data_IF_237027540955
#
_entry.id   IF_237027540955
#
_cell.length_a   1.000
_cell.length_b   1.000
_cell.length_c   1.000
_cell.angle_alpha   90.00
_cell.angle_beta   90.00
_cell.angle_gamma   90.00
#
_symmetry.space_group_name_H-M   'P 1'
#
loop_
_entity.id
_entity.type
_entity.pdbx_description
1 polymer ?
#
# COMPACT_ATOMS: atom_id res chain seq x y z
N UNK A 1 56.73 -26.08 25.28
CA UNK A 1 55.70 -25.50 24.23
C UNK A 1 54.54 -25.42 24.98
N UNK A 2 53.95 -26.57 25.44
CA UNK A 2 52.62 -26.65 26.42
C UNK A 2 52.03 -25.69 27.19
N UNK A 3 52.85 -25.09 28.02
CA UNK A 3 52.32 -24.21 28.62
C UNK A 3 52.30 -22.80 27.81
N UNK A 4 52.88 -22.55 26.83
CA UNK A 4 52.58 -21.63 26.08
C UNK A 4 51.57 -21.64 24.72
N UNK A 5 51.38 -22.90 24.47
CA UNK A 5 49.91 -23.28 23.75
C UNK A 5 48.48 -23.26 24.48
N UNK A 6 48.50 -22.96 26.09
CA UNK A 6 47.56 -22.94 26.79
C UNK A 6 47.24 -21.92 27.21
N UNK A 7 48.03 -21.03 27.42
CA UNK A 7 47.87 -19.73 27.54
C UNK A 7 47.42 -18.77 26.30
N UNK A 8 47.73 -19.02 24.81
CA UNK A 8 47.28 -18.63 23.72
C UNK A 8 45.74 -19.03 23.78
N UNK A 9 45.72 -20.46 23.74
CA UNK A 9 43.93 -20.64 23.63
C UNK A 9 43.12 -20.21 24.94
N UNK A 10 43.57 -20.15 25.84
CA UNK A 10 42.84 -19.19 26.55
C UNK A 10 42.35 -17.81 26.73
N UNK A 11 43.43 -16.94 25.80
CA UNK A 11 43.46 -16.04 25.49
C UNK A 11 42.77 -15.46 24.08
N UNK A 12 42.58 -16.79 23.04
CA UNK A 12 41.62 -16.91 21.76
C UNK A 12 40.53 -17.34 22.50
N UNK A 13 40.04 -17.72 23.48
CA UNK A 13 38.29 -18.20 23.90
C UNK A 13 38.08 -16.90 24.56
N UNK A 14 39.18 -16.39 25.73
CA UNK A 14 39.10 -14.86 26.33
C UNK A 14 38.52 -13.83 25.21
N UNK A 15 39.46 -13.54 23.87
CA UNK A 15 38.52 -12.93 23.11
C UNK A 15 37.53 -12.69 22.44
N UNK A 16 37.23 -14.19 21.79
CA UNK A 16 35.94 -14.51 21.48
C UNK A 16 34.81 -14.18 22.38
N UNK A 17 34.94 -14.54 23.77
CA UNK A 17 34.01 -14.25 24.80
C UNK A 17 33.44 -12.80 25.08
N UNK A 18 34.87 -12.13 24.47
CA UNK A 18 34.40 -10.89 24.50
C UNK A 18 33.94 -10.24 23.33
N UNK A 19 34.45 -10.83 22.25
CA UNK A 19 33.24 -10.16 20.85
C UNK A 19 31.86 -10.51 20.80
N UNK A 20 31.83 -12.16 21.34
CA UNK A 20 30.40 -12.62 21.01
C UNK A 20 29.76 -11.26 22.62
N UNK A 21 30.39 -11.07 24.02
CA UNK A 21 29.39 -10.23 24.54
C UNK A 21 29.42 -8.75 24.29
N UNK A 22 29.99 -8.08 23.22
CA UNK A 22 29.96 -6.93 22.61
C UNK A 22 29.35 -7.13 21.95
N UNK A 23 28.82 -8.01 20.76
CA UNK A 23 28.12 -8.10 19.80
C UNK A 23 26.57 -7.85 20.68
N UNK A 24 26.24 -9.44 21.60
CA UNK A 24 25.27 -8.94 22.06
C UNK A 24 24.48 -7.63 22.74
N UNK A 25 25.33 -6.93 23.54
CA UNK A 25 25.43 -5.36 23.91
C UNK A 25 24.94 -5.16 23.06
N UNK A 26 25.99 -4.75 21.87
CA UNK A 26 25.17 -3.82 20.64
C UNK A 26 23.77 -3.96 20.02
N UNK A 27 23.19 -5.55 19.72
CA UNK A 27 22.49 -6.21 19.64
C UNK A 27 20.78 -5.56 20.70
N UNK A 28 21.21 -5.81 22.04
CA UNK A 28 20.18 -5.44 22.55
C UNK A 28 19.96 -4.05 23.17
N UNK A 29 21.34 -3.29 22.90
CA UNK A 29 21.17 -1.47 23.47
C UNK A 29 20.12 -1.06 22.29
N UNK A 30 19.65 -1.35 21.28
CA UNK A 30 18.83 -0.68 20.30
C UNK A 30 19.54 0.48 19.64
N UNK A 31 20.87 0.67 20.40
CA UNK A 31 21.51 1.93 19.47
C UNK A 31 21.82 2.40 17.71
N UNK A 32 21.68 1.01 17.20
CA UNK A 32 21.69 0.69 15.59
C UNK A 32 19.78 0.89 15.31
N UNK A 33 20.18 2.07 14.59
CA UNK A 33 18.64 2.46 14.56
C UNK A 33 18.52 1.95 13.03
N UNK A 34 17.60 0.97 12.38
CA UNK A 34 17.05 0.17 11.58
C UNK A 34 15.78 0.72 10.55
N UNK A 35 15.56 1.74 10.93
CA UNK A 35 14.93 2.75 9.67
C UNK A 35 15.44 3.07 8.70
N UNK A 36 14.65 2.41 7.45
CA UNK A 36 15.02 2.83 6.15
C UNK A 36 15.37 4.12 5.65
N UNK A 37 15.26 5.60 6.27
CA UNK A 37 15.85 6.55 6.32
C UNK A 37 17.08 6.88 6.82
N UNK A 38 17.41 6.15 7.89
CA UNK A 38 18.67 6.33 8.20
C UNK A 38 20.04 5.45 7.56
N UNK A 39 20.49 5.62 6.42
CA UNK A 39 21.41 5.04 5.48
C UNK A 39 22.59 4.22 6.12
N UNK A 40 22.83 2.73 6.02
CA UNK A 40 24.09 2.18 6.54
C UNK A 40 25.14 3.34 6.47
N UNK A 41 25.98 3.27 7.67
CA UNK A 41 27.26 3.63 7.47
C UNK A 41 27.96 2.37 5.91
N UNK A 42 28.82 4.01 5.36
CA UNK A 42 29.49 3.58 4.29
C UNK A 42 30.28 1.76 4.20
N UNK A 43 30.74 1.72 5.42
CA UNK A 43 31.61 0.01 5.37
C UNK A 43 30.47 -0.68 5.27
N UNK A 44 29.33 -0.91 5.94
CA UNK A 44 28.51 -1.84 6.25
C UNK A 44 27.31 -1.70 4.83
N UNK A 45 27.31 -0.50 4.23
CA UNK A 45 27.00 -0.36 3.07
C UNK A 45 27.42 -1.28 1.93
N UNK A 46 28.86 -0.95 2.05
CA UNK A 46 29.40 -1.33 1.41
C UNK A 46 29.76 -3.29 1.34
N UNK A 47 29.77 -3.75 2.06
CA UNK A 47 29.35 -5.18 2.60
C UNK A 47 27.88 -6.14 1.91
N UNK A 48 26.86 -5.07 2.52
CA UNK A 48 25.37 -5.75 2.08
C UNK A 48 25.75 -5.34 0.80
N UNK A 49 26.17 -4.55 0.13
CA UNK A 49 25.70 -4.15 -1.57
C UNK A 49 26.94 -5.09 -2.20
N UNK A 50 28.20 -5.42 -1.30
CA UNK A 50 28.63 -6.80 -2.24
C UNK A 50 27.99 -8.15 -2.22
N UNK A 51 27.39 -8.45 -1.28
CA UNK A 51 26.67 -9.31 -0.62
C UNK A 51 25.79 -9.79 -1.38
N UNK A 52 24.64 -8.91 -1.78
CA UNK A 52 23.74 -8.85 -2.14
C UNK A 52 24.49 -9.33 -3.76
N UNK A 53 25.09 -8.15 -4.43
CA UNK A 53 25.63 -8.73 -5.78
C UNK A 53 26.19 -9.86 -5.92
N UNK A 54 27.10 -10.70 -5.10
CA UNK A 54 27.91 -11.98 -5.10
C UNK A 54 26.96 -13.06 -5.31
N UNK A 55 25.60 -12.83 -4.22
CA UNK A 55 24.70 -14.25 -4.36
C UNK A 55 23.96 -13.91 -5.37
N UNK A 56 23.55 -12.65 -5.92
CA UNK A 56 22.39 -12.65 -7.18
C UNK A 56 23.51 -13.13 -8.35
N UNK A 57 24.76 -12.91 -8.58
CA UNK A 57 25.44 -14.12 -9.77
C UNK A 57 25.64 -15.01 -9.02
N UNK A 58 25.43 -15.31 -8.55
CA UNK A 58 26.12 -16.94 -8.19
C UNK A 58 24.80 -17.62 -8.11
N UNK A 59 23.65 -17.10 -7.91
CA UNK A 59 22.31 -17.77 -7.99
C UNK A 59 21.56 -17.94 -9.63
N UNK A 60 22.10 -16.85 -10.14
CA UNK A 60 21.74 -16.17 -11.67
C UNK A 60 22.41 -17.46 -12.59
N UNK A 61 23.79 -17.59 -12.10
CA UNK A 61 24.88 -18.44 -12.97
C UNK A 61 24.21 -19.25 -14.31
N UNK A 62 23.70 -20.34 -13.58
CA UNK A 62 23.08 -21.57 -13.94
C UNK A 62 21.68 -21.32 -15.35
N UNK A 63 20.93 -19.90 -15.03
CA UNK A 63 19.53 -19.46 -15.50
C UNK A 63 20.11 -19.55 -17.12
N UNK A 64 19.23 -20.50 -17.70
CA UNK A 64 18.86 -20.49 -19.57
C UNK A 64 18.12 -19.83 -19.33
N UNK A 65 18.72 -18.69 -20.22
CA UNK A 65 17.51 -17.50 -20.85
C UNK A 65 16.88 -17.83 -21.91
N UNK A 66 15.52 -17.65 -22.13
CA UNK A 66 14.59 -18.35 -23.73
C UNK A 66 15.05 -17.16 -24.71
N UNK A 67 14.63 -17.05 -25.04
CA UNK A 67 14.30 -15.96 -26.75
C UNK A 67 13.39 -14.85 -26.33
N UNK A 68 14.05 -13.60 -25.71
CA UNK A 68 13.39 -12.55 -25.72
C UNK A 68 13.28 -11.54 -26.92
N UNK A 69 13.08 -12.06 -28.04
CA UNK A 69 12.48 -10.90 -28.72
C UNK A 69 11.66 -11.31 -29.28
N UNK A 70 10.71 -12.57 -28.74
CA UNK A 70 9.34 -12.43 -29.03
C UNK A 70 8.46 -11.39 -29.06
N UNK A 71 7.77 -10.77 -29.72
CA UNK A 71 7.04 -9.48 -29.63
C UNK A 71 5.65 -9.62 -28.75
N UNK A 72 5.24 -11.24 -28.42
CA UNK A 72 4.10 -11.00 -28.22
C UNK A 72 4.38 -11.14 -26.13
N UNK A 73 5.87 -11.79 -26.21
CA UNK A 73 6.51 -11.88 -24.79
C UNK A 73 6.87 -10.38 -24.59
N UNK A 74 7.13 -9.29 -25.18
CA UNK A 74 7.55 -7.73 -24.63
C UNK A 74 6.53 -7.41 -24.49
N UNK A 75 5.61 -7.37 -25.06
CA UNK A 75 4.31 -6.80 -24.91
C UNK A 75 3.57 -6.95 -23.86
N UNK A 76 3.45 -8.37 -23.57
CA UNK A 76 2.93 -8.86 -22.44
C UNK A 76 3.88 -8.33 -20.91
N UNK A 77 5.26 -8.42 -21.25
CA UNK A 77 5.54 -7.99 -20.27
C UNK A 77 5.48 -6.30 -19.90
N UNK A 78 5.31 -5.60 -20.85
CA UNK A 78 4.99 -4.36 -20.78
C UNK A 78 3.36 -3.87 -20.19
N UNK A 79 2.83 -4.47 -19.77
CA UNK A 79 1.50 -4.46 -19.14
C UNK A 79 1.80 -5.12 -17.62
N UNK A 80 2.83 -5.83 -17.22
CA UNK A 80 2.91 -6.28 -16.34
C UNK A 80 3.83 -5.61 -16.18
N UNK A 81 5.03 -4.75 -16.24
CA UNK A 81 5.36 -3.87 -15.96
C UNK A 81 5.30 -2.69 -15.14
N UNK A 82 4.33 -2.35 -16.04
CA UNK A 82 3.83 -1.32 -16.12
C UNK A 82 2.37 -1.29 -14.68
N UNK A 83 2.00 -2.27 -14.54
CA UNK A 83 1.66 -2.87 -13.10
C UNK A 83 2.04 -2.97 -11.85
N UNK A 84 3.19 -3.89 -11.79
CA UNK A 84 4.01 -3.89 -10.45
C UNK A 84 4.84 -3.39 -10.48
N UNK A 85 6.24 -2.61 -11.31
CA UNK A 85 7.36 -2.29 -11.13
C UNK A 85 7.86 -0.86 -11.34
N UNK A 86 6.35 -0.01 -12.53
CA UNK A 86 6.62 1.54 -12.43
C UNK A 86 6.39 2.38 -11.00
N UNK A 87 6.16 1.59 -10.03
CA UNK A 87 6.12 2.76 -8.82
C UNK A 87 7.37 2.50 -8.04
N UNK A 88 8.40 1.80 -8.45
CA UNK A 88 9.92 1.89 -7.48
C UNK A 88 10.36 1.95 -8.96
N UNK A 89 10.61 0.91 -9.97
CA UNK A 89 11.64 1.37 -10.94
C UNK A 89 11.62 2.35 -12.21
N UNK A 90 10.34 3.35 -11.99
CA UNK A 90 10.10 4.41 -13.39
C UNK A 90 9.37 3.84 -14.18
N UNK A 91 9.26 4.37 -15.33
CA UNK A 91 8.96 4.37 -16.60
C UNK A 91 9.91 5.46 -17.09
N UNK A 92 9.62 5.61 -18.89
CA UNK A 92 10.38 6.31 -19.54
C UNK A 92 9.60 7.92 -19.29
N UNK A 93 9.95 8.46 -19.29
CA UNK A 93 9.80 10.08 -18.73
C UNK A 93 9.24 10.60 -17.76
N UNK A 94 9.13 9.29 -16.62
CA UNK A 94 9.10 9.54 -15.12
C UNK A 94 10.24 9.75 -14.53
N UNK A 95 10.37 11.04 -13.99
CA UNK A 95 11.54 11.37 -12.92
C UNK A 95 11.58 10.65 -11.46
N UNK A 96 10.15 10.70 -10.89
CA UNK A 96 10.26 10.52 -9.24
C UNK A 96 8.60 9.55 -9.49
N UNK A 97 8.77 9.28 -8.04
CA UNK A 97 7.43 8.36 -7.82
C UNK A 97 6.87 8.39 -6.41
N UNK A 98 6.01 8.39 -5.31
CA UNK A 98 5.99 8.95 -4.13
C UNK A 98 6.77 7.65 -3.18
N UNK A 99 6.77 7.17 -3.63
CA UNK A 99 7.38 5.99 -2.97
C UNK A 99 8.95 5.76 -2.76
N UNK A 100 9.24 6.46 -3.86
CA UNK A 100 10.52 6.17 -3.80
C UNK A 100 12.04 6.56 -3.30
N UNK A 101 11.72 7.71 -3.17
CA UNK A 101 12.43 8.44 -1.64
C UNK A 101 12.60 7.81 -0.89
N UNK A 102 11.97 7.56 -0.04
CA UNK A 102 11.83 5.88 0.87
C UNK A 102 12.02 4.65 1.19
N UNK A 103 12.49 3.85 -0.27
CA UNK A 103 13.00 2.82 -0.89
C UNK A 103 14.46 3.25 -0.42
N UNK A 104 15.02 1.82 0.24
CA UNK A 104 16.50 1.82 1.02
C UNK A 104 16.46 0.52 0.91
N UNK A 105 17.73 -0.41 -0.07
CA UNK A 105 18.14 0.82 -0.66
C UNK A 105 17.57 1.23 -2.05
N UNK A 106 17.86 2.51 -2.62
CA UNK A 106 16.98 3.06 -3.52
C UNK A 106 17.10 1.62 -5.22
N UNK A 107 16.22 1.89 -5.43
CA UNK A 107 15.82 1.06 -6.43
C UNK A 107 16.51 1.59 -8.00
N UNK A 108 16.90 1.05 -9.26
CA UNK A 108 17.69 1.97 -10.18
C UNK A 108 17.00 2.52 -11.02
N UNK A 109 16.42 3.47 -11.48
CA UNK A 109 15.71 3.52 -12.89
C UNK A 109 16.00 2.60 -14.17
N UNK A 110 14.76 1.59 -14.19
CA UNK A 110 15.07 0.56 -14.97
C UNK A 110 14.84 1.04 -16.50
N UNK A 111 14.11 2.39 -16.97
CA UNK A 111 13.87 3.20 -17.96
C UNK A 111 15.39 3.72 -18.83
N UNK A 112 16.50 3.67 -17.57
CA UNK A 112 17.76 4.48 -18.13
C UNK A 112 18.46 3.54 -18.11
N UNK A 113 18.51 2.30 -17.54
CA UNK A 113 19.57 1.08 -17.46
C UNK A 113 19.16 -0.76 -17.38
N UNK A 114 20.32 -0.76 -18.30
CA UNK A 114 20.19 -2.05 -19.17
C UNK A 114 20.52 -3.31 -18.23
N UNK A 115 19.65 -4.03 -17.13
CA UNK A 115 20.08 -5.37 -16.58
C UNK A 115 20.58 -6.33 -17.28
N UNK A 116 21.10 -7.66 -16.75
CA UNK A 116 21.53 -8.73 -17.09
C UNK A 116 19.93 -9.93 -17.14
N UNK A 117 19.64 -10.31 -18.33
CA UNK A 117 18.63 -11.09 -18.16
C UNK A 117 18.57 -12.37 -17.16
N UNK A 118 19.92 -12.97 -16.64
CA UNK A 118 19.84 -13.77 -15.76
C UNK A 118 19.38 -13.42 -14.32
N UNK A 119 20.49 -12.48 -13.70
CA UNK A 119 20.01 -11.76 -12.54
C UNK A 119 18.87 -10.73 -13.17
N UNK A 120 18.15 -10.33 -13.70
CA UNK A 120 17.00 -10.13 -13.59
C UNK A 120 15.77 -10.67 -13.45
N UNK A 121 15.56 -11.68 -13.85
CA UNK A 121 14.56 -12.97 -13.73
C UNK A 121 14.99 -13.36 -12.37
N UNK A 122 16.28 -13.96 -11.57
CA UNK A 122 16.18 -14.24 -9.93
C UNK A 122 15.96 -13.30 -9.25
N UNK A 123 16.26 -12.06 -9.78
CA UNK A 123 15.80 -10.88 -8.75
C UNK A 123 14.01 -10.48 -8.64
N UNK A 124 13.49 -10.92 -10.05
CA UNK A 124 11.95 -10.78 -10.40
C UNK A 124 11.30 -11.64 -9.13
N UNK A 125 11.81 -13.31 -9.56
CA UNK A 125 11.37 -14.48 -9.08
C UNK A 125 11.13 -14.40 -7.13
N UNK A 126 12.48 -14.15 -6.53
CA UNK A 126 12.68 -14.01 -5.45
C UNK A 126 12.46 -13.08 -4.92
N UNK A 127 12.50 -11.65 -4.91
CA UNK A 127 12.95 -9.91 -4.86
C UNK A 127 14.37 -9.90 -4.14
N UNK A 128 14.47 -9.00 -3.35
CA UNK A 128 15.54 -8.78 -2.25
C UNK A 128 15.44 -8.89 -0.76
N UNK A 129 15.95 -9.57 0.15
CA UNK A 129 15.69 -9.69 1.17
C UNK A 129 16.24 -8.35 1.86
N UNK A 130 15.14 -7.73 3.01
CA UNK A 130 15.12 -6.31 3.50
C UNK A 130 15.20 -5.01 2.72
N UNK A 131 14.67 -5.35 1.56
CA UNK A 131 14.29 -4.60 1.01
C UNK A 131 12.75 -4.44 0.58
N UNK A 132 12.46 -3.55 -0.11
CA UNK A 132 10.67 -3.26 -0.52
C UNK A 132 10.79 -4.29 -2.29
N UNK A 133 11.68 -4.73 -2.54
CA UNK A 133 11.78 -5.61 -3.54
C UNK A 133 11.08 -7.00 -3.41
N UNK A 134 9.72 -7.30 -4.12
CA UNK A 134 9.02 -8.40 -3.61
C UNK A 134 9.48 -9.73 -4.14
N UNK A 135 9.32 -10.98 -3.67
CA UNK A 135 9.38 -12.56 -4.69
C UNK A 135 8.04 -12.60 -5.34
N UNK A 136 7.95 -12.35 -6.73
CA UNK A 136 7.18 -12.52 -6.95
C UNK A 136 6.98 -13.87 -7.70
N UNK A 137 7.53 -15.03 -7.51
CA UNK A 137 7.62 -16.68 -7.59
C UNK A 137 5.99 -17.00 -6.48
N UNK A 138 5.86 -16.42 -5.93
CA UNK A 138 4.94 -16.71 -5.11
C UNK A 138 3.57 -16.74 -5.43
N UNK A 139 3.67 -16.01 -6.70
CA UNK A 139 2.32 -15.40 -7.53
C UNK A 139 2.08 -15.30 -8.51
N UNK A 140 3.19 -15.63 -9.22
CA UNK A 140 3.71 -15.57 -10.95
C UNK A 140 4.41 -16.78 -11.21
N UNK A 141 4.22 -17.01 -12.60
CA UNK A 141 4.99 -18.39 -13.11
C UNK A 141 6.58 -17.86 -13.99
N UNK A 142 7.29 -18.75 -14.20
CA UNK A 142 8.53 -18.26 -14.84
C UNK A 142 8.15 -17.52 -16.00
N UNK A 143 7.09 -18.22 -16.92
CA UNK A 143 6.90 -17.42 -18.01
C UNK A 143 6.23 -16.27 -17.86
N UNK A 144 5.43 -15.35 -16.68
CA UNK A 144 5.29 -14.03 -16.68
C UNK A 144 6.78 -13.37 -16.01
N UNK A 145 7.45 -14.31 -15.36
CA UNK A 145 8.74 -13.93 -15.18
C UNK A 145 9.70 -13.56 -16.53
N UNK A 146 9.76 -13.90 -17.37
CA UNK A 146 10.36 -13.90 -18.74
C UNK A 146 9.85 -13.04 -19.78
N UNK A 147 8.45 -12.76 -19.72
CA UNK A 147 7.74 -11.49 -19.96
C UNK A 147 8.75 -10.53 -19.61
N UNK A 148 8.60 -10.03 -18.48
CA UNK A 148 8.86 -8.84 -17.64
C UNK A 148 10.17 -8.33 -17.76
N UNK A 149 11.35 -9.65 -18.01
CA UNK A 149 13.11 -9.41 -18.19
C UNK A 149 12.69 -9.45 -20.11
N UNK A 150 11.88 -9.57 -20.71
CA UNK A 150 11.95 -9.49 -22.41
C UNK A 150 11.54 -8.08 -22.54
N UNK A 151 10.90 -7.48 -21.96
CA UNK A 151 9.92 -6.05 -21.69
C UNK A 151 11.68 -5.10 -21.12
N UNK A 152 12.17 -5.62 -19.93
CA UNK A 152 12.73 -4.99 -19.47
C UNK A 152 14.12 -4.48 -20.43
N UNK A 153 14.69 -5.36 -21.54
CA UNK A 153 15.59 -5.16 -22.21
C UNK A 153 15.13 -4.05 -23.36
N UNK A 154 13.80 -4.13 -23.74
CA UNK A 154 13.28 -2.85 -24.39
C UNK A 154 13.52 -1.34 -24.06
N UNK A 155 13.14 -1.88 -22.27
CA UNK A 155 12.61 -0.56 -22.09
C UNK A 155 13.63 0.87 -21.78
N UNK A 156 14.90 0.82 -21.62
CA UNK A 156 15.95 1.99 -21.82
C UNK A 156 15.94 2.03 -23.13
N UNK A 157 15.10 2.18 -24.39
CA UNK A 157 15.41 2.26 -25.61
C UNK A 157 13.60 2.76 -26.47
N UNK A 158 12.52 2.63 -25.60
CA UNK A 158 11.60 3.63 -25.56
C UNK A 158 11.65 4.95 -25.45
N UNK A 159 11.06 5.71 -25.83
CA UNK A 159 10.34 7.07 -25.47
C UNK A 159 8.77 6.96 -24.63
N UNK A 160 8.80 7.96 -24.36
CA UNK A 160 7.47 8.22 -23.21
C UNK A 160 6.48 7.94 -24.24
N UNK A 161 6.25 7.81 -25.40
CA UNK A 161 4.85 7.53 -25.99
C UNK A 161 5.28 6.60 -26.61
N UNK A 162 6.19 5.75 -27.15
CA UNK A 162 6.28 3.78 -27.43
C UNK A 162 6.24 3.66 -25.85
N UNK A 163 6.33 3.74 -25.33
CA UNK A 163 6.01 2.88 -23.66
C UNK A 163 4.54 2.85 -23.55
N UNK A 164 3.64 4.46 -24.13
CA UNK A 164 2.38 4.28 -23.71
C UNK A 164 1.93 3.56 -24.32
N UNK A 165 2.10 3.38 -26.07
CA UNK A 165 1.33 2.86 -26.89
C UNK A 165 1.60 1.42 -26.63
N UNK A 166 2.64 1.15 -25.95
CA UNK A 166 3.07 -0.27 -25.54
C UNK A 166 1.70 -0.92 -24.50
N UNK A 167 2.00 -0.40 -23.66
CA UNK A 167 1.46 -0.52 -22.38
C UNK A 167 -0.12 -0.83 -22.77
N UNK A 168 -0.61 0.05 -23.56
CA UNK A 168 -1.98 0.41 -24.36
C UNK A 168 -2.70 -1.04 -24.91
N UNK A 169 -1.71 -1.38 -25.75
CA UNK A 169 -2.16 -3.07 -26.65
C UNK A 169 -1.37 -4.04 -25.81
N UNK A 170 -0.97 -3.92 -24.71
CA UNK A 170 -0.49 -5.12 -23.81
C UNK A 170 -1.60 -5.87 -23.52
N UNK A 171 -1.81 -7.41 -24.06
CA UNK A 171 -3.16 -8.42 -23.56
C UNK A 171 -3.22 -8.41 -22.31
N UNK A 172 -5.05 -8.07 -21.72
CA UNK A 172 -5.18 -8.60 -20.89
C UNK A 172 -4.42 -9.84 -19.92
N UNK A 173 -3.99 -9.53 -18.81
CA UNK A 173 -3.12 -11.06 -17.53
C UNK A 173 -4.07 -11.85 -17.43
N UNK A 174 -3.98 -12.98 -18.15
CA UNK A 174 -5.40 -13.69 -17.37
C UNK A 174 -4.44 -14.54 -16.47
N UNK A 175 -3.64 -14.30 -15.81
CA UNK A 175 -2.98 -14.79 -14.24
C UNK A 175 -3.48 -13.62 -13.41
N UNK A 176 -3.64 -12.88 -13.76
CA UNK A 176 -4.23 -11.40 -12.94
C UNK A 176 -5.76 -11.59 -12.54
N UNK A 177 -6.69 -12.66 -13.48
CA UNK A 177 -8.02 -13.34 -13.10
C UNK A 177 -8.11 -14.27 -11.86
N UNK A 178 -7.06 -14.05 -11.06
CA UNK A 178 -7.84 -14.92 -9.92
C UNK A 178 -8.13 -14.08 -8.52
N UNK A 179 -9.57 -13.41 -8.79
CA UNK A 179 -10.36 -12.84 -7.61
C UNK A 179 -11.29 -11.42 -8.53
N UNK A 180 -12.55 -12.75 -8.22
CA UNK A 180 -13.77 -11.75 -8.33
C UNK A 180 -13.73 -9.93 -7.79
N UNK A 181 -13.95 -9.36 -8.46
CA UNK A 181 -13.43 -7.96 -8.53
C UNK A 181 -12.71 -6.90 -9.41
N UNK A 182 -13.88 -6.88 -10.32
CA UNK A 182 -13.50 -5.70 -11.51
C UNK A 182 -13.18 -4.51 -11.45
N UNK A 183 -11.99 -4.32 -11.91
CA UNK A 183 -11.36 -3.10 -12.17
C UNK A 183 -10.75 -3.09 -13.52
N UNK A 184 -11.72 -2.83 -14.29
CA UNK A 184 -11.66 -2.48 -15.86
C UNK A 184 -11.26 -0.75 -15.85
N UNK A 185 -9.87 -0.66 -16.25
CA UNK A 185 -9.61 0.87 -16.26
C UNK A 185 -9.66 1.00 -18.22
N UNK A 186 -11.00 1.67 -18.18
CA UNK A 186 -11.68 2.38 -19.52
C UNK A 186 -10.96 3.72 -19.86
N UNK A 187 -10.40 3.64 -20.79
CA UNK A 187 -9.72 5.54 -20.78
C UNK A 187 -10.96 6.14 -22.29
N UNK A 188 -11.01 6.97 -22.39
CA UNK A 188 -11.74 8.20 -23.29
C UNK A 188 -11.86 9.71 -23.34
N UNK A 189 -10.95 10.09 -24.09
CA UNK A 189 -10.94 10.24 -25.60
C UNK A 189 -12.46 10.15 -25.84
N UNK A 190 -12.59 10.97 -26.86
CA UNK A 190 -13.86 11.99 -27.19
C UNK A 190 -14.68 11.11 -28.31
N UNK A 191 -16.08 11.57 -28.34
CA UNK A 191 -17.14 11.52 -29.70
C UNK A 191 -17.64 10.19 -29.85
N UNK A 192 -19.28 10.66 -29.67
CA UNK A 192 -20.04 10.60 -30.85
C UNK A 192 -20.84 9.38 -31.22
N UNK A 193 -22.35 8.97 -30.57
CA UNK A 193 -23.47 8.51 -31.30
C UNK A 193 -24.08 7.39 -31.28
N UNK A 194 -25.07 7.77 -30.91
CA UNK A 194 -26.87 6.74 -31.32
C UNK A 194 -26.94 5.59 -30.01
N UNK A 195 -28.00 5.82 -29.66
CA UNK A 195 -28.85 4.87 -29.54
C UNK A 195 -29.35 4.03 -28.16
N UNK A 196 -30.48 4.62 -27.53
CA UNK A 196 -31.62 3.97 -26.63
C UNK A 196 -32.09 2.82 -26.95
N UNK A 197 -32.13 2.01 -26.83
CA UNK A 197 -33.16 1.15 -27.13
C UNK A 197 -33.30 0.23 -25.62
N UNK A 198 -34.74 0.68 -25.22
CA UNK A 198 -35.59 0.35 -23.56
C UNK A 198 -35.20 -1.22 -23.19
N UNK A 199 -34.96 -2.15 -22.62
CA UNK A 199 -36.23 -2.85 -21.89
C UNK A 199 -36.15 -3.01 -20.90
N UNK A 200 -37.16 -2.83 -20.00
CA UNK A 200 -38.13 -2.73 -18.40
C UNK A 200 -37.93 -4.18 -18.58
N UNK A 201 -37.85 -5.10 -16.74
CA UNK A 201 -38.79 -5.57 -16.33
C UNK A 201 -38.52 -7.18 -16.40
N UNK A 202 -37.61 -7.70 -15.36
CA UNK A 202 -37.91 -9.02 -14.63
C UNK A 202 -37.54 -9.34 -13.20
N UNK A 203 -38.66 -8.53 -12.59
CA UNK A 203 -38.51 -9.00 -11.14
C UNK A 203 -39.94 -10.42 -11.03
N UNK A 204 -39.34 -11.15 -9.70
CA UNK A 204 -39.81 -12.21 -9.03
C UNK A 204 -38.70 -12.88 -8.32
N UNK A 205 -38.95 -14.17 -7.13
CA UNK A 205 -39.60 -13.44 -5.78
C UNK A 205 -38.64 -13.93 -4.92
N UNK A 206 -38.88 -13.52 -3.64
CA UNK A 206 -38.10 -14.10 -2.69
C UNK A 206 -38.41 -15.45 -1.85
N UNK A 207 -37.50 -16.28 -1.08
CA UNK A 207 -37.78 -17.38 -0.25
C UNK A 207 -38.49 -18.65 -0.15
N UNK A 208 -38.40 -19.91 0.57
CA UNK A 208 -37.82 -19.55 1.48
C UNK A 208 -36.54 -21.00 1.98
N UNK A 209 -36.17 -20.50 3.23
CA UNK A 209 -35.45 -21.55 3.68
C UNK A 209 -35.31 -23.10 3.86
N UNK A 210 -34.49 -24.44 4.40
CA UNK A 210 -34.36 -25.36 4.92
C UNK A 210 -33.51 -25.93 4.95
N UNK A 211 -32.60 -26.48 6.35
CA UNK A 211 -31.39 -26.89 6.51
C UNK A 211 -31.33 -28.32 6.25
N UNK A 212 -29.44 -28.31 6.40
CA UNK A 212 -29.56 -30.36 6.62
C UNK A 212 -28.02 -29.90 7.45
N UNK A 213 -27.56 -30.01 8.02
CA UNK A 213 -26.17 -30.72 9.11
C UNK A 213 -26.06 -32.40 8.90
N UNK A 214 -24.94 -32.43 8.73
CA UNK A 214 -24.68 -33.22 9.84
C UNK A 214 -23.11 -33.20 9.82
N UNK A 215 -22.83 -33.54 11.75
CA UNK A 215 -21.49 -33.69 12.49
C UNK A 215 -20.45 -34.80 11.49
N UNK A 216 -19.26 -34.61 11.73
CA UNK A 216 -18.48 -34.02 12.60
C UNK A 216 -16.85 -34.79 11.94
N UNK A 217 -16.10 -34.17 12.47
CA UNK A 217 -14.55 -34.87 12.99
C UNK A 217 -13.56 -34.11 13.53
N UNK A 218 -13.04 -34.16 14.80
CA UNK A 218 -12.49 -33.66 15.59
C UNK A 218 -10.69 -33.52 15.25
N UNK A 219 -10.54 -32.34 15.48
CA UNK A 219 -8.89 -32.31 15.39
C UNK A 219 -8.75 -31.02 16.73
N UNK A 220 -7.92 -31.47 17.57
CA UNK A 220 -8.12 -30.70 18.59
C UNK A 220 -6.76 -29.55 18.59
N UNK A 221 -7.17 -28.30 19.12
CA UNK A 221 -5.91 -27.56 19.82
C UNK A 221 -5.07 -26.90 19.20
N UNK A 222 -4.77 -25.64 18.64
CA UNK A 222 -4.11 -24.83 19.54
C UNK A 222 -4.49 -23.10 19.74
N UNK A 223 -4.42 -23.10 20.69
CA UNK A 223 -5.09 -21.60 21.28
C UNK A 223 -3.57 -20.46 20.95
N UNK A 224 -3.56 -20.13 19.56
CA UNK A 224 -2.93 -18.80 19.72
C UNK A 224 -3.78 -17.52 20.15
N UNK A 225 -3.35 -17.34 21.72
CA UNK A 225 -4.01 -15.62 22.16
C UNK A 225 -3.30 -14.83 21.23
N UNK A 226 -4.31 -14.33 20.56
CA UNK A 226 -4.41 -13.33 19.41
C UNK A 226 -3.55 -11.97 20.34
N UNK A 227 -2.68 -11.94 20.49
CA UNK A 227 -1.91 -10.44 20.92
C UNK A 227 -2.14 -9.52 19.61
N UNK A 228 -2.96 -8.71 19.74
CA UNK A 228 -3.72 -7.58 18.94
C UNK A 228 -2.24 -6.08 18.71
N UNK A 229 -1.21 -7.05 18.05
CA UNK A 229 -0.44 -6.04 17.50
C UNK A 229 -0.95 -4.47 17.04
N UNK A 230 -0.82 -3.71 17.75
CA UNK A 230 -1.13 -2.28 17.17
C UNK A 230 -0.56 -1.70 16.09
N UNK A 231 -1.28 -1.51 14.71
CA UNK A 231 -0.84 -1.18 13.50
C UNK A 231 0.15 -0.23 13.74
N UNK A 232 1.43 -0.34 12.77
CA UNK A 232 2.22 0.71 12.39
C UNK A 232 1.93 2.17 12.09
N UNK A 233 2.70 3.11 12.80
CA UNK A 233 2.11 4.39 12.66
C UNK A 233 2.12 5.25 11.40
N UNK A 234 1.09 5.27 10.75
CA UNK A 234 0.89 5.53 9.44
C UNK A 234 1.16 7.13 9.54
N UNK A 235 2.03 7.47 8.24
CA UNK A 235 2.67 8.68 8.10
C UNK A 235 1.17 9.96 8.34
N UNK A 236 1.39 11.36 9.05
CA UNK A 236 0.36 11.65 9.42
C UNK A 236 -0.45 12.44 8.53
N UNK A 237 -1.58 12.42 8.36
CA UNK A 237 -2.17 13.13 7.06
C UNK A 237 -1.87 14.63 7.10
N UNK A 238 -1.15 14.85 5.73
CA UNK A 238 -0.26 16.38 5.68
C UNK A 238 -2.04 17.55 5.39
N UNK A 239 -1.86 18.57 6.18
CA UNK A 239 -2.35 19.61 5.73
C UNK A 239 -1.75 20.52 5.09
N UNK A 240 -0.88 20.85 4.21
CA UNK A 240 0.00 21.43 3.78
C UNK A 240 -1.24 21.87 2.14
N UNK A 241 -0.90 23.82 2.19
CA UNK A 241 -1.52 23.99 1.06
C UNK A 241 -3.32 24.04 1.22
N UNK A 242 -3.75 23.70 2.37
CA UNK A 242 -4.75 23.82 2.14
C UNK A 242 -5.10 25.07 3.02
N UNK A 243 -6.46 25.52 2.67
CA UNK A 243 -6.51 27.02 3.20
C UNK A 243 -8.18 27.12 3.69
N UNK A 244 -8.41 27.52 4.86
CA UNK A 244 -9.57 28.02 5.18
C UNK A 244 -10.32 28.99 4.26
N UNK A 245 -11.47 28.10 4.07
CA UNK A 245 -12.73 28.63 3.21
C UNK A 245 -12.27 28.66 1.46
N UNK A 246 -11.45 27.64 1.24
CA UNK A 246 -10.61 27.66 -0.51
C UNK A 246 -12.06 27.34 -0.95
N UNK A 247 -12.66 26.44 -1.04
CA UNK A 247 -14.15 25.71 -0.96
C UNK A 247 -14.97 25.90 -0.18
N UNK A 248 -15.71 26.52 0.45
CA UNK A 248 -16.69 26.84 1.15
C UNK A 248 -17.86 25.93 1.24
N UNK A 249 -18.26 24.99 0.09
CA UNK A 249 -19.21 24.49 0.03
C UNK A 249 -18.77 23.20 0.45
N UNK A 250 -17.70 22.79 -0.02
CA UNK A 250 -17.03 21.25 0.10
C UNK A 250 -16.95 21.25 1.70
N UNK A 251 -16.17 22.32 2.44
CA UNK A 251 -16.34 23.06 3.95
C UNK A 251 -17.48 22.20 4.32
N UNK A 252 -18.41 22.67 3.84
CA UNK A 252 -20.17 22.81 4.70
C UNK A 252 -20.34 21.28 4.61
N UNK A 253 -20.06 20.90 3.45
CA UNK A 253 -20.13 18.92 3.20
C UNK A 253 -19.70 18.44 4.76
N UNK A 254 -18.09 18.68 4.67
CA UNK A 254 -17.29 18.21 5.56
C UNK A 254 -17.89 17.83 7.09
N UNK A 255 -18.59 19.21 7.55
CA UNK A 255 -18.79 19.62 8.74
C UNK A 255 -20.29 19.17 8.76
N UNK A 256 -20.72 19.06 8.04
CA UNK A 256 -22.56 18.27 7.96
C UNK A 256 -22.21 16.81 8.35
N UNK A 257 -21.01 16.27 7.65
CA UNK A 257 -20.54 14.65 7.46
C UNK A 257 -20.42 14.82 9.10
N UNK A 258 -19.35 15.20 9.62
CA UNK A 258 -19.27 15.16 11.28
C UNK A 258 -19.96 15.42 12.24
N UNK A 259 -20.86 16.16 11.71
CA UNK A 259 -22.29 16.58 12.50
C UNK A 259 -23.57 15.59 12.42
N UNK A 260 -23.56 15.04 11.35
CA UNK A 260 -23.98 13.79 11.16
C UNK A 260 -23.61 12.40 12.08
N UNK A 261 -22.19 12.37 12.00
CA UNK A 261 -21.79 11.07 12.79
C UNK A 261 -22.02 11.25 14.00
N UNK A 262 -21.70 12.62 14.75
CA UNK A 262 -21.80 12.51 16.24
C UNK A 262 -23.72 12.92 16.49
N UNK A 263 -24.51 13.05 15.95
CA UNK A 263 -25.54 12.84 15.93
C UNK A 263 -26.41 11.63 15.73
N UNK A 264 -25.22 10.31 15.00
CA UNK A 264 -25.80 9.39 15.23
C UNK A 264 -26.96 9.43 13.81
N UNK A 265 -27.11 10.22 13.32
CA UNK A 265 -27.93 10.08 12.22
C UNK A 265 -26.98 9.52 10.66
N UNK A 266 -27.14 8.24 10.79
CA UNK A 266 -26.63 7.09 9.94
C UNK A 266 -27.48 8.06 8.31
N UNK A 267 -28.48 8.14 7.99
CA UNK A 267 -29.43 8.22 6.92
C UNK A 267 -28.72 9.78 6.13
N UNK A 268 -28.35 10.92 7.09
CA UNK A 268 -27.82 11.79 7.24
C UNK A 268 -26.26 11.65 6.70
N UNK A 269 -25.73 10.60 7.28
CA UNK A 269 -23.97 10.42 6.89
C UNK A 269 -24.16 9.70 5.78
N UNK A 270 -25.24 8.63 5.39
CA UNK A 270 -25.08 7.64 3.94
C UNK A 270 -25.39 8.79 3.02
N UNK A 271 -26.28 9.70 2.82
CA UNK A 271 -26.59 11.04 2.14
C UNK A 271 -25.57 11.67 1.55
N UNK A 272 -24.84 12.13 2.32
CA UNK A 272 -23.21 12.84 1.77
C UNK A 272 -22.26 12.16 1.02
N UNK A 273 -22.47 10.42 1.59
CA UNK A 273 -21.44 10.00 0.45
C UNK A 273 -21.85 8.97 -0.81
N UNK A 274 -20.62 9.51 -1.89
CA UNK A 274 -20.89 8.98 -3.27
C UNK A 274 -21.27 7.41 -3.09
N UNK A 275 -22.17 6.78 -3.68
CA UNK A 275 -22.38 5.29 -3.47
C UNK A 275 -20.37 4.71 -3.96
N UNK A 276 -19.53 5.22 -4.51
CA UNK A 276 -18.58 4.54 -5.06
C UNK A 276 -17.44 4.99 -3.58
N UNK A 277 -17.47 5.28 -2.65
CA UNK A 277 -16.75 6.35 -1.87
C UNK A 277 -15.97 4.85 -0.90
N UNK A 278 -14.63 5.26 -0.98
CA UNK A 278 -13.76 4.47 -0.19
C UNK A 278 -14.11 5.25 1.30
N UNK A 279 -13.52 4.18 2.00
CA UNK A 279 -13.11 5.03 3.24
C UNK A 279 -12.34 3.92 4.11
N UNK A 280 -11.54 4.79 4.41
CA UNK A 280 -10.11 4.16 4.67
C UNK A 280 -9.61 5.00 6.47
N UNK A 281 -9.58 4.09 7.53
CA UNK A 281 -8.56 3.90 8.73
C UNK A 281 -7.77 3.04 9.25
N UNK A 282 -6.46 3.30 9.73
CA UNK A 282 -5.08 2.53 9.88
C UNK A 282 -5.02 1.26 9.29
N UNK A 283 -4.84 2.31 7.78
CA UNK A 283 -4.45 0.96 6.68
C UNK A 283 -5.40 0.06 6.33
N UNK A 284 -6.89 0.42 6.58
CA UNK A 284 -8.00 -0.58 6.14
C UNK A 284 -8.61 0.34 5.25
N UNK A 285 -9.59 -0.39 4.18
CA UNK A 285 -10.32 0.21 3.32
C UNK A 285 -11.25 -0.37 2.79
N UNK A 286 -12.52 0.19 2.59
CA UNK A 286 -14.02 -0.43 2.49
C UNK A 286 -14.83 0.60 2.00
N UNK A 287 -15.97 -0.13 1.18
CA UNK A 287 -17.20 0.26 0.11
C UNK A 287 -18.18 1.17 1.38
N UNK A 288 -18.50 1.77 0.78
CA UNK A 288 -19.72 2.34 1.26
C UNK A 288 -20.75 1.39 1.86
N UNK A 289 -21.23 0.15 1.36
CA UNK A 289 -22.30 -0.81 1.70
C UNK A 289 -21.26 -1.60 2.83
N UNK A 290 -20.05 -1.65 3.03
CA UNK A 290 -19.38 -2.46 4.21
C UNK A 290 -19.32 -1.72 4.80
N UNK A 291 -19.50 -0.20 4.71
CA UNK A 291 -18.92 0.51 5.90
C UNK A 291 -20.49 1.02 6.85
N UNK A 292 -21.46 0.70 5.96
CA UNK A 292 -23.29 1.11 5.99
C UNK A 292 -23.54 -0.19 7.30
N UNK A 293 -22.84 -1.51 7.05
CA UNK A 293 -23.15 -2.61 7.53
C UNK A 293 -22.62 -3.08 8.68
N UNK A 294 -21.40 -2.53 8.73
CA UNK A 294 -20.85 -2.72 10.02
C UNK A 294 -20.02 -1.38 10.43
N UNK A 295 -18.73 -0.49 10.21
CA UNK A 295 -18.49 0.48 11.20
C UNK A 295 -18.86 1.81 11.18
N UNK A 296 -19.92 1.94 10.53
CA UNK A 296 -20.49 2.81 10.85
C UNK A 296 -21.38 3.25 11.84
N UNK A 297 -21.95 2.10 12.53
CA UNK A 297 -22.41 2.53 14.17
C UNK A 297 -21.87 2.14 15.29
N UNK A 298 -20.49 1.85 14.78
CA UNK A 298 -19.48 1.85 15.70
C UNK A 298 -18.63 3.04 16.02
N UNK A 299 -18.44 3.59 14.89
CA UNK A 299 -18.01 5.08 14.67
C UNK A 299 -19.05 6.34 15.25
N UNK A 300 -20.51 6.14 15.34
CA UNK A 300 -20.96 7.05 15.74
C UNK A 300 -21.53 6.75 17.07
N UNK A 301 -21.55 5.45 17.83
CA UNK A 301 -21.47 4.84 19.42
C UNK A 301 -19.85 5.90 19.85
N UNK A 302 -18.69 5.80 19.24
CA UNK A 302 -17.53 6.41 19.38
C UNK A 302 -17.69 7.69 19.51
N UNK A 303 -17.90 8.60 18.80
CA UNK A 303 -17.71 9.76 18.04
C UNK A 303 -19.62 10.65 19.11
N UNK A 304 -20.38 9.73 19.48
CA UNK A 304 -21.55 10.19 20.36
C UNK A 304 -20.99 10.34 21.88
N UNK A 305 -20.10 9.23 22.27
CA UNK A 305 -19.63 9.45 23.33
C UNK A 305 -18.38 10.46 23.63
N UNK A 306 -17.64 10.95 22.55
CA UNK A 306 -16.36 11.64 22.55
C UNK A 306 -16.80 12.94 22.81
N UNK A 307 -15.95 13.81 23.71
CA UNK A 307 -16.13 15.41 23.59
C UNK A 307 -14.83 15.68 22.06
N UNK A 308 -15.28 16.45 21.52
CA UNK A 308 -14.90 16.40 20.00
C UNK A 308 -14.20 18.08 19.68
N UNK A 309 -13.20 18.68 19.86
CA UNK A 309 -12.65 20.32 20.17
C UNK A 309 -11.82 20.18 18.44
N UNK A 310 -12.42 21.00 17.73
CA UNK A 310 -12.09 21.42 16.55
C UNK A 310 -10.66 21.73 16.42
N UNK A 311 -9.68 21.76 15.98
CA UNK A 311 -8.14 22.09 15.60
C UNK A 311 -8.53 23.04 14.62
N UNK A 312 -8.26 22.73 12.76
CA UNK A 312 -8.26 23.48 12.01
C UNK A 312 -9.20 22.63 11.18
N UNK A 313 -9.53 23.54 10.08
CA UNK A 313 -10.58 22.98 8.93
C UNK A 313 -10.30 23.76 7.44
N UNK A 314 -9.07 22.84 6.70
CA UNK A 314 -9.10 24.22 5.36
C UNK A 314 -9.63 23.06 4.11
N UNK A 315 -9.52 23.35 2.92
CA UNK A 315 -9.55 22.96 1.34
C UNK A 315 -8.71 23.64 0.64
N UNK A 316 -8.36 22.67 -0.44
CA UNK A 316 -7.80 22.80 -1.81
C UNK A 316 -8.60 22.56 -2.88
N UNK A 317 -8.73 23.35 -3.68
CA UNK A 317 -9.57 23.29 -5.18
C UNK A 317 -8.85 22.42 -6.17
N UNK A 318 -9.56 21.69 -6.74
CA UNK A 318 -8.85 20.35 -7.78
C UNK A 318 -9.98 20.41 -8.95
N UNK A 319 -10.13 21.31 -9.26
CA UNK A 319 -11.36 21.50 -10.57
C UNK A 319 -12.51 21.19 -10.16
N UNK A 320 -13.63 20.13 -11.08
CA UNK A 320 -14.39 19.95 -10.28
C UNK A 320 -14.70 19.00 -8.92
N UNK A 321 -13.35 18.31 -8.44
CA UNK A 321 -12.86 17.96 -6.92
C UNK A 321 -12.35 18.77 -6.37
N UNK A 322 -12.33 18.36 -4.56
CA UNK A 322 -12.04 19.76 -3.44
C UNK A 322 -11.58 18.44 -2.41
N UNK A 323 -10.19 18.89 -1.74
CA UNK A 323 -10.05 18.26 -0.82
C UNK A 323 -9.88 19.02 0.37
N UNK A 324 -10.52 18.39 1.26
CA UNK A 324 -10.79 18.54 2.90
C UNK A 324 -10.40 18.11 3.96
N UNK A 325 -9.37 19.13 4.21
CA UNK A 325 -8.97 18.57 5.84
C UNK A 325 -9.33 18.74 7.05
N UNK A 326 -9.44 18.38 8.22
CA UNK A 326 -9.92 18.96 9.63
C UNK A 326 -8.55 17.86 10.67
N UNK A 327 -8.37 18.88 11.26
CA UNK A 327 -7.86 18.50 12.80
C UNK A 327 -8.66 18.63 13.79
N UNK A 328 -9.08 17.66 14.54
CA UNK A 328 -9.64 17.77 15.93
C UNK A 328 -8.85 17.05 17.06
N UNK A 329 -9.12 17.38 18.35
CA UNK A 329 -8.76 16.80 19.69
C UNK A 329 -9.67 16.00 20.09
N UNK A 330 -9.70 14.53 20.23
CA UNK A 330 -10.98 14.06 20.91
C UNK A 330 -10.73 13.31 22.48
N UNK A 331 -11.68 13.95 23.34
CA UNK A 331 -11.56 13.39 24.96
C UNK A 331 -12.33 12.20 25.19
N UNK A 332 -12.24 11.16 24.81
CA UNK A 332 -12.42 9.61 24.83
C UNK A 332 -12.39 8.44 25.86
N UNK A 333 -13.13 7.99 26.40
CA UNK A 333 -12.80 7.16 27.38
C UNK A 333 -12.60 5.32 26.88
N UNK A 334 -11.57 4.83 26.71
CA UNK A 334 -10.61 3.92 26.27
C UNK A 334 -10.90 3.14 27.36
N UNK A 335 -11.51 1.51 27.06
CA UNK A 335 -11.01 0.91 28.53
C UNK A 335 -11.48 1.09 30.09
N UNK A 336 -12.10 2.25 29.87
CA UNK A 336 -12.27 3.20 31.91
C UNK A 336 -11.53 4.31 31.91
N UNK A 337 -10.65 4.39 31.43
CA UNK A 337 -9.58 5.42 31.24
C UNK A 337 -9.87 6.69 29.85
N UNK A 338 -9.78 7.73 30.54
CA UNK A 338 -9.79 8.65 29.54
C UNK A 338 -8.53 8.63 28.87
N UNK A 339 -8.52 9.33 27.80
CA UNK A 339 -7.17 9.38 26.62
C UNK A 339 -7.61 10.76 25.80
N UNK A 340 -6.87 11.51 25.57
CA UNK A 340 -6.73 12.66 24.56
C UNK A 340 -6.31 11.79 22.94
N UNK A 341 -7.13 12.06 21.74
CA UNK A 341 -6.51 11.82 20.73
C UNK A 341 -6.95 12.46 19.86
N UNK A 342 -5.27 12.73 18.84
CA UNK A 342 -5.31 13.69 18.08
C UNK A 342 -6.32 13.02 16.68
N UNK A 343 -7.14 13.23 16.26
CA UNK A 343 -7.47 12.98 14.90
C UNK A 343 -7.72 14.24 13.81
N UNK A 344 -7.14 13.09 12.51
CA UNK A 344 -6.68 13.80 11.00
C UNK A 344 -7.78 13.33 10.54
N UNK A 345 -9.02 14.20 9.63
CA UNK A 345 -9.56 13.70 8.62
C UNK A 345 -9.43 14.19 7.20
N UNK A 346 -9.04 13.66 5.89
CA UNK A 346 -8.59 14.08 4.76
C UNK A 346 -10.27 13.57 3.88
N UNK A 347 -11.07 14.83 3.35
CA UNK A 347 -12.10 13.94 2.61
C UNK A 347 -11.64 14.70 1.37
N UNK A 348 -11.28 13.68 0.02
CA UNK A 348 -11.89 14.25 -1.47
C UNK A 348 -13.37 14.31 -1.41
N UNK A 349 -14.19 14.94 -2.21
CA UNK A 349 -15.49 15.50 -2.74
C UNK A 349 -15.24 16.05 -4.03
N UNK A 350 -16.36 15.57 -4.43
CA UNK A 350 -16.70 15.55 -6.28
C UNK A 350 -18.34 16.61 -6.13
N UNK A 351 -18.32 17.51 -7.28
CA UNK A 351 -19.15 18.29 -7.17
C UNK A 351 -19.95 17.09 -8.64
N UNK A 352 -20.99 16.81 -8.70
CA UNK A 352 -21.96 15.93 -9.73
C UNK A 352 -22.85 17.13 -10.25
N UNK A 353 -22.91 18.25 -10.08
CA UNK A 353 -23.49 19.33 -10.14
C UNK A 353 -25.36 19.56 -9.75
N UNK A 354 -25.67 18.39 -9.00
CA UNK A 354 -26.31 18.43 -7.68
C UNK A 354 -26.15 18.70 -6.57
N UNK A 355 -24.82 18.60 -5.98
CA UNK A 355 -24.20 18.99 -4.95
C UNK A 355 -22.87 18.24 -4.61
N UNK A 356 -21.89 18.79 -3.46
CA UNK A 356 -20.97 18.08 -3.33
C UNK A 356 -21.02 16.74 -2.39
N UNK A 357 -20.24 15.59 -2.93
CA UNK A 357 -20.55 14.05 -2.27
C UNK A 357 -19.19 13.89 -1.77
N UNK A 358 -18.74 13.22 -0.42
CA UNK A 358 -17.24 12.68 0.01
C UNK A 358 -17.75 11.36 -1.57
N UNK A 359 -16.87 11.03 -2.12
CA UNK A 359 -15.87 9.95 -3.00
C UNK A 359 -14.68 9.64 -1.80
N UNK A 360 -13.93 9.94 -1.42
CA UNK A 360 -13.11 9.51 -0.23
C UNK A 360 -13.38 9.95 1.05
N UNK A 361 -13.02 9.03 2.11
CA UNK A 361 -12.56 9.07 3.21
C UNK A 361 -11.60 8.61 3.72
N UNK A 362 -10.40 9.45 4.83
CA UNK A 362 -9.66 8.80 5.26
C UNK A 362 -9.22 9.37 6.43
N UNK A 363 -9.32 8.65 7.40
CA UNK A 363 -8.99 8.64 8.90
C UNK A 363 -8.21 8.58 10.10
N UNK A 364 -6.96 9.28 10.37
CA UNK A 364 -6.42 9.02 11.31
C UNK A 364 -6.16 9.21 13.10
N UNK A 365 -6.30 8.47 13.63
CA UNK A 365 -6.20 8.91 14.96
C UNK A 365 -4.98 8.37 16.11
N UNK A 366 -4.17 9.47 16.61
CA UNK A 366 -3.57 9.09 17.46
C UNK A 366 -3.58 8.99 18.82
N UNK A 367 -3.17 8.57 20.10
CA UNK A 367 -3.01 9.20 20.57
C UNK A 367 -2.11 10.39 21.34
N UNK A 368 -2.21 11.68 21.96
CA UNK A 368 -2.08 12.51 22.28
C UNK A 368 -0.71 12.29 23.52
N UNK A 369 0.29 12.61 23.46
CA UNK A 369 1.82 11.86 24.90
C UNK A 369 1.08 12.99 25.88
N UNK A 370 0.61 12.39 27.26
CA UNK A 370 0.56 12.91 28.55
C UNK A 370 1.52 13.80 28.33
N UNK A 371 1.31 15.38 28.83
CA UNK A 371 2.36 16.59 28.96
C UNK A 371 2.72 16.01 30.28
#
# INVERSE_FOLDING_TARGET
MKQHVKHYSIAVVALLAIIIAGAAVFVYSGIYNVGADDHHTKPVQAVMQTLREQSIRARSKDITVPDLNDEQLILKGAGQYAAMCTVCHLKPGMQDSEIRPGLYPQPPNLSQVRVDPKEAFWVIKHGIKMSAMPAWGGSHDDATMWSMVAFLQKLPDLTPQQYKDMVARAPADHDMDMGEGGHSHGGSTDEDTHGAADMQGMRMPAKPETGHSPDAATTAGHDHEQVDAAPAPEAPLSMDGMKAKAVPAAEAVAQAFQAALQRGDSTAVLALLAPDVRISEGGNTQSRDEYASGHLDEDIAFLKAARITPVSLGSMPMGDTAMVGSESTMQATIKGKPVTLHSREMLNLKNDGGGWKIVSVQWQTAPMPEQ
#
